data_IF_532067634176
#
_entry.id   IF_532067634176
#
_cell.length_a   1.000
_cell.length_b   1.000
_cell.length_c   1.000
_cell.angle_alpha   90.00
_cell.angle_beta   90.00
_cell.angle_gamma   90.00
#
_symmetry.space_group_name_H-M   'P 1'
#
loop_
_entity.id
_entity.type
_entity.pdbx_description
1 polymer ?
#
# COMPACT_ATOMS: atom_id res chain seq x y z
N UNK A 1 15.15 -4.84 8.72
CA UNK A 1 13.70 -4.00 8.16
C UNK A 1 12.54 -4.64 8.27
N UNK A 2 11.39 -4.23 8.73
CA UNK A 2 10.04 -5.15 8.74
C UNK A 2 9.48 -4.29 7.99
N UNK A 3 8.81 -4.98 7.39
CA UNK A 3 7.27 -4.16 6.02
C UNK A 3 6.20 -4.75 7.10
N UNK A 4 5.33 -3.55 7.40
CA UNK A 4 4.06 -4.32 7.65
C UNK A 4 2.61 -3.65 6.51
N UNK A 5 1.79 -4.30 6.74
CA UNK A 5 0.72 -3.53 5.26
C UNK A 5 -0.55 -3.70 5.85
N UNK A 6 -1.35 -2.21 6.13
CA UNK A 6 -2.35 -2.07 6.60
C UNK A 6 -3.61 -1.67 5.18
N UNK A 7 -4.14 -2.45 5.23
CA UNK A 7 -5.90 -2.06 4.18
C UNK A 7 -6.73 -1.57 5.35
N UNK A 8 -6.99 -0.24 4.40
CA UNK A 8 -8.33 0.23 4.90
C UNK A 8 -9.28 0.54 3.55
N UNK A 9 -10.35 0.30 4.26
CA UNK A 9 -11.76 0.50 3.20
C UNK A 9 -12.12 1.93 3.95
N UNK A 10 -12.39 2.60 3.43
CA UNK A 10 -12.85 4.06 3.20
C UNK A 10 -14.03 4.32 2.20
N UNK A 11 -14.82 5.53 2.42
CA UNK A 11 -15.54 5.90 1.56
C UNK A 11 -14.91 7.51 1.07
N UNK A 12 -14.50 7.68 -0.19
CA UNK A 12 -14.43 9.07 -0.49
C UNK A 12 -15.73 10.12 -0.50
N UNK A 13 -15.18 11.27 -0.61
CA UNK A 13 -16.30 12.13 -0.39
C UNK A 13 -17.31 12.24 -0.88
N UNK A 14 -17.62 11.24 -2.11
CA UNK A 14 -18.26 11.16 -2.92
C UNK A 14 -19.47 9.94 -2.68
N UNK A 15 -19.04 9.04 -1.77
CA UNK A 15 -19.53 7.78 -1.05
C UNK A 15 -18.69 6.76 -2.04
N UNK A 16 -18.07 6.28 -3.10
CA UNK A 16 -17.80 5.55 -3.52
C UNK A 16 -16.34 4.74 -2.53
N UNK A 17 -16.56 3.21 -2.54
CA UNK A 17 -15.65 2.88 -1.84
C UNK A 17 -14.43 2.88 -2.07
N UNK A 18 -13.25 3.17 -1.53
CA UNK A 18 -11.94 3.15 -1.35
C UNK A 18 -11.03 2.21 -0.57
N UNK A 19 -10.31 1.98 -1.39
CA UNK A 19 -9.13 0.90 -0.51
C UNK A 19 -8.14 1.16 -0.86
N UNK A 20 -7.89 1.48 0.29
CA UNK A 20 -6.04 2.05 0.69
C UNK A 20 -5.09 1.01 1.10
N UNK A 21 -3.70 0.72 0.79
CA UNK A 21 -2.91 -0.33 1.35
C UNK A 21 -2.37 1.26 1.99
N UNK A 22 -1.54 0.91 3.48
CA UNK A 22 -0.73 1.20 4.05
C UNK A 22 0.22 0.85 4.17
N UNK A 23 1.60 0.96 4.05
CA UNK A 23 2.91 0.04 3.80
C UNK A 23 3.70 0.66 4.82
N UNK A 24 3.77 0.23 6.12
CA UNK A 24 4.92 1.18 7.24
C UNK A 24 5.98 0.34 7.25
N UNK A 25 7.07 0.93 7.21
CA UNK A 25 8.28 0.01 7.06
C UNK A 25 8.92 0.74 8.14
N UNK A 26 9.53 -0.25 8.74
CA UNK A 26 10.19 0.02 10.36
C UNK A 26 12.25 -0.03 10.05
N UNK A 27 12.38 0.85 10.43
CA UNK A 27 13.86 0.89 10.01
C UNK A 27 14.98 0.33 11.24
N UNK A 28 16.27 -0.20 11.09
CA UNK A 28 16.90 -0.67 12.46
C UNK A 28 16.83 -0.09 13.54
N UNK A 29 16.70 1.51 12.91
CA UNK A 29 17.01 2.37 14.66
C UNK A 29 15.49 2.41 15.21
N UNK A 30 14.15 1.80 14.81
CA UNK A 30 13.06 1.36 15.22
C UNK A 30 11.73 2.38 14.65
N UNK A 31 12.71 3.93 13.91
CA UNK A 31 11.75 4.64 13.16
C UNK A 31 10.97 4.49 12.00
N UNK A 32 9.30 4.48 12.40
CA UNK A 32 8.59 3.65 11.19
C UNK A 32 7.98 5.05 10.36
N UNK A 33 8.38 4.54 9.48
CA UNK A 33 7.57 5.51 7.80
C UNK A 33 6.39 5.03 7.38
N UNK A 34 5.34 5.67 6.97
CA UNK A 34 3.96 5.22 6.76
C UNK A 34 4.30 5.56 5.40
N UNK A 35 3.62 4.48 4.20
CA UNK A 35 3.49 4.78 3.13
C UNK A 35 2.04 4.59 2.05
N UNK A 36 1.69 5.36 2.19
CA UNK A 36 0.26 5.28 1.57
C UNK A 36 -0.06 4.92 0.30
N UNK A 37 -1.04 3.93 -0.27
CA UNK A 37 -0.81 3.17 -1.46
C UNK A 37 -2.88 3.43 -1.81
N UNK A 38 -3.43 4.05 -3.02
CA UNK A 38 -4.46 3.72 -3.37
C UNK A 38 -4.55 2.63 -4.51
N UNK A 39 -5.45 1.78 -4.09
CA UNK A 39 -6.00 0.51 -4.67
C UNK A 39 -6.80 0.95 -5.94
N UNK A 40 -6.30 0.83 -7.18
CA UNK A 40 -7.40 1.33 -8.50
C UNK A 40 -7.02 -0.30 -9.33
N UNK A 41 -8.34 -0.38 -9.51
CA UNK A 41 -8.41 -1.19 -10.75
C UNK A 41 -8.54 -0.51 -12.29
N UNK A 42 -7.61 -0.69 -12.85
CA UNK A 42 -7.09 -0.60 -13.96
C UNK A 42 -6.96 -1.74 -15.26
N UNK A 43 -7.65 -1.48 -16.76
CA UNK A 43 -8.07 -3.40 -17.22
C UNK A 43 -8.46 -4.36 -16.72
N UNK A 44 -9.18 -4.09 -15.59
CA UNK A 44 -9.58 -5.29 -14.72
C UNK A 44 -7.67 -5.80 -14.19
N UNK A 45 -7.18 -5.41 -14.24
CA UNK A 45 -6.21 -5.98 -12.98
C UNK A 45 -6.33 -4.68 -11.50
N UNK A 46 -5.93 -4.82 -10.91
CA UNK A 46 -5.55 -4.38 -9.47
C UNK A 46 -4.00 -3.54 -9.59
N UNK A 47 -3.94 -2.02 -9.71
CA UNK A 47 -2.91 -1.37 -9.58
C UNK A 47 -3.09 -0.46 -8.47
N UNK A 48 -1.78 -0.12 -7.88
CA UNK A 48 -1.38 0.15 -6.65
C UNK A 48 -0.88 2.26 -6.80
N UNK A 49 -1.17 2.91 -6.98
CA UNK A 49 -0.76 4.36 -6.99
C UNK A 49 -0.72 4.86 -5.70
N UNK A 50 0.87 5.19 -5.52
CA UNK A 50 1.50 5.82 -4.60
C UNK A 50 1.15 7.36 -4.19
N UNK A 51 0.11 7.80 -3.03
CA UNK A 51 -0.74 8.61 -2.63
C UNK A 51 0.23 9.86 -1.41
N UNK A 52 1.94 9.23 -1.39
CA UNK A 52 2.24 10.17 -0.38
C UNK A 52 2.94 11.36 -0.81
N UNK A 53 4.34 12.08 -0.48
CA UNK A 53 4.90 13.00 -0.65
C UNK A 53 6.41 12.48 -1.27
N UNK A 54 6.36 12.90 -2.48
CA UNK A 54 8.12 12.38 -3.39
C UNK A 54 7.86 10.91 -3.92
N UNK A 55 8.53 9.73 -3.77
CA UNK A 55 8.50 8.87 -4.76
C UNK A 55 8.87 7.55 -3.28
N UNK A 56 8.01 6.44 -3.51
CA UNK A 56 8.48 5.61 -2.38
C UNK A 56 9.24 4.96 -2.26
N UNK A 57 10.23 4.31 -1.55
CA UNK A 57 10.95 3.02 -1.66
C UNK A 57 10.69 1.57 -2.30
N UNK A 58 11.40 1.38 -3.31
CA UNK A 58 11.67 0.18 -3.72
C UNK A 58 11.49 -0.94 -3.10
N UNK A 59 11.62 -1.27 -1.76
CA UNK A 59 11.60 -2.03 -0.57
C UNK A 59 10.16 -2.21 -0.59
N UNK A 60 9.34 -0.99 -0.30
CA UNK A 60 8.01 -1.03 -0.04
C UNK A 60 7.32 -1.35 -1.17
N UNK A 61 7.82 -1.43 -2.22
CA UNK A 61 6.75 -1.54 -3.92
C UNK A 61 7.06 -3.07 -3.61
N UNK A 62 7.82 -3.57 -3.31
CA UNK A 62 8.42 -5.12 -3.23
C UNK A 62 7.49 -5.92 -1.73
N UNK A 63 7.63 -4.96 -0.82
CA UNK A 63 6.29 -5.41 0.05
C UNK A 63 5.34 -5.49 -0.44
N UNK A 64 4.83 -4.50 -1.04
CA UNK A 64 3.21 -4.68 -1.93
C UNK A 64 2.85 -5.34 -2.63
N UNK A 65 3.79 -5.49 -3.47
CA UNK A 65 3.65 -6.95 -4.45
C UNK A 65 3.89 -8.32 -3.93
N UNK A 66 4.49 -8.67 -2.69
CA UNK A 66 4.56 -10.05 -2.39
C UNK A 66 3.37 -10.63 -1.37
N UNK A 67 2.51 -9.44 -0.88
CA UNK A 67 1.36 -10.00 -0.25
C UNK A 67 0.22 -10.15 -0.99
N UNK A 68 0.18 -9.55 -2.72
CA UNK A 68 -0.47 -10.37 -3.64
C UNK A 68 -0.52 -11.87 -4.21
N UNK A 69 0.77 -12.36 -3.70
CA UNK A 69 0.99 -13.40 -3.67
C UNK A 69 0.54 -14.67 -3.22
N UNK A 70 0.53 -14.20 -1.58
CA UNK A 70 0.27 -15.03 -0.28
C UNK A 70 -1.25 -14.93 -0.57
N UNK A 71 -2.16 -13.90 -0.78
CA UNK A 71 -3.82 -13.99 -1.16
C UNK A 71 -4.17 -15.27 -1.81
N UNK A 72 -3.71 -15.41 -2.85
CA UNK A 72 -4.13 -16.80 -3.96
C UNK A 72 -3.46 -17.80 -3.48
N UNK A 73 -3.59 -18.40 -2.68
CA UNK A 73 -2.98 -19.77 -2.08
C UNK A 73 -3.92 -20.17 -1.57
#
# INVERSE_FOLDING_TARGET
MGYNIDTVHEKDEQGCQETRRIVESTDATGETSQYPFLVVEENGAETHEYVGDGEAPDGVHAALATEFEEDQR
#
